data_IF_866133288584
#
_entry.id   IF_866133288584
#
_cell.length_a   1.000
_cell.length_b   1.000
_cell.length_c   1.000
_cell.angle_alpha   90.00
_cell.angle_beta   90.00
_cell.angle_gamma   90.00
#
_symmetry.space_group_name_H-M   'P 1'
#
loop_
_entity.id
_entity.type
_entity.pdbx_description
1 polymer ?
2 non-polymer ?
3 non-polymer ?
4 non-polymer ?
5 water ?
#
# COMPACT_ATOMS: atom_id res chain seq x y z
N UNK A 15 -5.70 8.11 42.47
CA UNK A 15 -4.96 7.24 43.43
C UNK A 15 -5.29 5.74 43.26
N UNK A 16 -4.35 4.91 43.71
CA UNK A 16 -4.53 3.47 43.72
C UNK A 16 -5.16 3.00 45.03
N UNK A 17 -5.51 1.69 45.15
CA UNK A 17 -5.88 1.13 46.47
C UNK A 17 -4.70 1.13 47.48
N UNK A 18 -5.03 1.13 48.76
CA UNK A 18 -4.00 1.14 49.81
C UNK A 18 -3.01 -0.02 49.59
N UNK A 19 -1.71 0.28 49.53
CA UNK A 19 -0.69 -0.76 49.34
C UNK A 19 -0.42 -1.57 50.62
N UNK A 20 -1.24 -2.60 50.79
CA UNK A 20 -1.39 -3.40 51.97
C UNK A 20 -0.86 -4.85 51.69
N UNK A 21 -0.57 -5.67 52.74
CA UNK A 21 -0.19 -7.03 52.35
C UNK A 21 -1.34 -7.77 51.65
N UNK A 22 -2.56 -7.44 52.02
CA UNK A 22 -3.71 -8.07 51.46
C UNK A 22 -3.77 -7.79 49.97
N UNK A 23 -3.40 -6.55 49.60
CA UNK A 23 -3.53 -6.10 48.24
C UNK A 23 -2.46 -6.77 47.36
N UNK A 24 -1.28 -7.01 47.93
CA UNK A 24 -0.16 -7.57 47.20
C UNK A 24 -0.50 -9.05 46.99
N UNK A 25 -1.16 -9.65 47.98
CA UNK A 25 -1.68 -11.01 47.82
C UNK A 25 -2.73 -11.06 46.66
N UNK A 26 -3.85 -10.33 46.79
CA UNK A 26 -4.77 -10.12 45.65
C UNK A 26 -4.04 -10.09 44.28
N UNK A 27 -2.96 -9.32 44.22
CA UNK A 27 -2.24 -9.06 43.00
C UNK A 27 -1.35 -10.25 42.59
N UNK A 28 -0.86 -11.01 43.56
CA UNK A 28 -0.12 -12.23 43.28
C UNK A 28 -1.11 -13.27 42.73
N UNK A 29 -2.33 -13.30 43.28
CA UNK A 29 -3.41 -14.13 42.72
C UNK A 29 -3.71 -13.74 41.30
N UNK A 30 -3.85 -12.43 41.01
CA UNK A 30 -4.13 -12.02 39.60
C UNK A 30 -3.13 -12.64 38.61
N UNK A 31 -1.83 -12.53 38.92
CA UNK A 31 -0.78 -13.07 38.03
C UNK A 31 -1.00 -14.56 37.90
N UNK A 32 -1.32 -15.22 39.00
CA UNK A 32 -1.38 -16.67 39.00
C UNK A 32 -2.48 -17.08 38.04
N UNK A 33 -3.58 -16.33 38.08
CA UNK A 33 -4.88 -16.70 37.53
C UNK A 33 -5.16 -16.07 36.17
N UNK A 34 -4.18 -15.34 35.63
CA UNK A 34 -4.26 -14.66 34.37
C UNK A 34 -5.36 -13.61 34.36
N UNK A 35 -5.38 -12.83 35.44
CA UNK A 35 -6.20 -11.63 35.56
C UNK A 35 -5.33 -10.34 35.53
N UNK A 36 -5.75 -9.34 34.75
CA UNK A 36 -5.15 -8.01 34.84
C UNK A 36 -6.29 -7.02 35.08
N UNK A 37 -6.29 -6.31 36.24
CA UNK A 37 -7.38 -5.42 36.65
C UNK A 37 -7.41 -4.10 35.83
N UNK A 38 -8.58 -3.66 35.35
CA UNK A 38 -8.63 -2.44 34.60
C UNK A 38 -7.99 -1.27 35.37
N UNK A 39 -8.18 -1.17 36.68
CA UNK A 39 -7.72 0.05 37.42
C UNK A 39 -6.19 0.30 37.48
N UNK A 40 -5.41 -0.67 37.03
CA UNK A 40 -3.95 -0.64 37.05
C UNK A 40 -3.50 -0.15 35.68
N UNK A 41 -4.40 -0.28 34.71
CA UNK A 41 -4.10 0.09 33.34
C UNK A 41 -3.89 1.59 33.16
N UNK A 42 -3.17 1.94 32.08
CA UNK A 42 -2.92 3.33 31.71
C UNK A 42 -3.94 3.85 30.69
N UNK A 43 -4.30 5.13 30.83
CA UNK A 43 -5.36 5.74 30.03
C UNK A 43 -5.39 5.21 28.62
N UNK A 44 -4.19 5.18 28.02
CA UNK A 44 -3.99 4.93 26.60
C UNK A 44 -4.27 3.47 26.14
N UNK A 45 -5.00 2.70 26.95
CA UNK A 45 -5.66 1.51 26.45
C UNK A 45 -6.91 1.96 25.72
N UNK A 46 -7.47 3.12 26.11
CA UNK A 46 -8.57 3.80 25.40
C UNK A 46 -8.27 5.33 25.27
N UNK A 47 -7.43 5.70 24.29
CA UNK A 47 -6.93 7.06 24.22
C UNK A 47 -7.94 8.03 23.68
N UNK A 48 -7.78 9.31 24.01
CA UNK A 48 -8.67 10.43 23.62
C UNK A 48 -8.86 10.45 22.11
N UNK A 49 -7.82 10.04 21.40
CA UNK A 49 -7.82 9.97 19.94
C UNK A 49 -6.70 9.00 19.59
N UNK A 50 -6.59 8.58 18.33
CA UNK A 50 -5.59 7.54 18.08
C UNK A 50 -4.16 8.06 18.18
N UNK A 51 -3.34 7.32 18.93
CA UNK A 51 -1.97 7.71 19.11
C UNK A 51 -1.07 6.53 18.73
N UNK A 52 -0.66 6.46 17.46
CA UNK A 52 0.02 5.24 16.99
C UNK A 52 1.42 4.95 17.60
N UNK A 53 1.72 3.67 17.80
CA UNK A 53 3.10 3.24 18.10
C UNK A 53 3.99 3.56 16.91
N UNK A 54 3.40 3.45 15.72
CA UNK A 54 4.08 3.74 14.46
C UNK A 54 4.29 5.26 14.35
N UNK A 55 5.34 5.65 13.65
CA UNK A 55 5.62 7.08 13.55
C UNK A 55 5.67 7.51 12.11
N UNK A 56 5.40 8.82 11.85
CA UNK A 56 5.62 9.27 10.47
C UNK A 56 7.09 9.04 10.09
N UNK A 57 7.34 8.48 8.92
CA UNK A 57 8.72 8.24 8.50
C UNK A 57 8.85 8.38 6.98
N UNK A 58 10.04 8.74 6.48
CA UNK A 58 10.32 8.85 5.04
C UNK A 58 11.47 7.91 4.69
N UNK A 59 11.39 7.26 3.53
CA UNK A 59 12.54 6.50 3.04
C UNK A 59 12.98 7.14 1.75
N UNK A 60 14.26 7.45 1.64
CA UNK A 60 14.74 8.08 0.42
C UNK A 60 14.96 7.02 -0.65
N UNK A 61 14.39 7.29 -1.81
CA UNK A 61 14.50 6.34 -2.89
C UNK A 61 15.97 5.98 -3.21
N UNK A 62 16.83 7.00 -3.24
CA UNK A 62 18.24 6.83 -3.62
C UNK A 62 18.90 5.88 -2.62
N UNK A 63 18.44 5.93 -1.38
CA UNK A 63 18.83 4.89 -0.44
C UNK A 63 18.23 3.52 -0.75
N UNK A 64 16.94 3.45 -1.06
CA UNK A 64 16.32 2.18 -1.36
C UNK A 64 16.91 1.54 -2.61
N UNK A 65 17.13 2.33 -3.65
CA UNK A 65 17.77 1.85 -4.87
C UNK A 65 19.21 1.32 -4.60
N UNK A 66 19.99 2.03 -3.78
CA UNK A 66 21.38 1.63 -3.52
C UNK A 66 21.41 0.30 -2.80
N UNK A 67 20.63 0.18 -1.72
CA UNK A 67 20.48 -1.07 -0.96
C UNK A 67 19.91 -2.27 -1.77
N UNK A 68 19.03 -1.98 -2.74
CA UNK A 68 18.47 -2.99 -3.63
C UNK A 68 19.49 -3.55 -4.66
N UNK A 69 20.27 -2.68 -5.33
CA UNK A 69 21.32 -3.13 -6.22
C UNK A 69 22.29 -4.01 -5.40
N UNK A 70 22.63 -3.54 -4.21
CA UNK A 70 23.56 -4.23 -3.35
C UNK A 70 22.97 -5.62 -3.02
N UNK A 71 21.76 -5.66 -2.45
CA UNK A 71 21.07 -6.92 -2.20
C UNK A 71 21.14 -7.86 -3.43
N UNK A 72 21.13 -7.29 -4.62
CA UNK A 72 21.14 -8.09 -5.83
C UNK A 72 22.46 -8.81 -6.09
N UNK A 73 23.55 -8.18 -5.69
CA UNK A 73 24.87 -8.74 -5.83
C UNK A 73 25.09 -9.81 -4.80
N UNK A 74 24.67 -9.54 -3.57
CA UNK A 74 25.08 -10.34 -2.44
C UNK A 74 24.15 -11.51 -2.19
N UNK A 75 22.95 -11.46 -2.76
CA UNK A 75 21.89 -12.42 -2.43
C UNK A 75 21.32 -12.98 -3.73
N UNK A 76 22.03 -13.95 -4.38
CA UNK A 76 21.50 -14.47 -5.65
C UNK A 76 20.48 -15.59 -5.37
N UNK A 77 19.90 -16.19 -6.41
CA UNK A 77 18.93 -17.28 -6.25
C UNK A 77 19.57 -18.58 -5.69
N UNK A 78 18.87 -19.23 -4.76
CA UNK A 78 19.40 -20.41 -4.05
C UNK A 78 20.05 -20.12 -2.69
N UNK A 79 20.26 -18.84 -2.39
CA UNK A 79 20.89 -18.36 -1.13
C UNK A 79 20.13 -17.09 -0.66
N UNK A 80 18.84 -16.99 -0.99
CA UNK A 80 17.99 -15.88 -0.55
C UNK A 80 17.32 -15.07 -1.65
N UNK A 81 17.93 -15.06 -2.83
CA UNK A 81 17.45 -14.32 -4.01
C UNK A 81 16.03 -14.40 -4.57
N UNK A 82 15.23 -15.41 -4.16
CA UNK A 82 13.82 -15.48 -4.61
C UNK A 82 12.88 -14.68 -3.66
N UNK A 83 13.46 -14.24 -2.54
CA UNK A 83 12.75 -13.36 -1.64
C UNK A 83 13.57 -12.09 -1.43
N UNK A 84 13.77 -11.34 -2.51
CA UNK A 84 14.63 -10.18 -2.45
C UNK A 84 13.76 -8.93 -2.37
N UNK A 85 13.13 -8.75 -1.22
CA UNK A 85 12.25 -7.63 -0.97
C UNK A 85 12.80 -6.96 0.29
N UNK A 86 12.85 -5.63 0.32
CA UNK A 86 13.41 -4.93 1.46
C UNK A 86 12.26 -4.24 2.10
N UNK A 87 11.81 -4.80 3.22
CA UNK A 87 10.66 -4.26 3.93
C UNK A 87 10.92 -2.93 4.62
N UNK A 88 10.10 -1.94 4.28
CA UNK A 88 10.13 -0.69 5.01
C UNK A 88 9.59 -0.91 6.44
N UNK A 89 10.43 -0.78 7.45
CA UNK A 89 10.04 -1.13 8.80
C UNK A 89 9.87 0.13 9.67
N UNK A 90 8.65 0.40 10.11
CA UNK A 90 8.44 1.61 10.92
C UNK A 90 9.30 1.67 12.18
N UNK A 91 10.10 2.74 12.34
CA UNK A 91 10.94 2.83 13.53
C UNK A 91 10.20 2.67 14.85
N UNK A 92 8.89 2.97 14.88
CA UNK A 92 8.11 2.79 16.12
C UNK A 92 7.52 1.40 16.38
N UNK A 93 7.67 0.46 15.42
CA UNK A 93 6.95 -0.83 15.54
C UNK A 93 7.84 -2.01 16.01
N UNK A 94 8.80 -1.70 16.89
CA UNK A 94 9.51 -2.68 17.71
C UNK A 94 10.21 -3.82 17.00
N UNK A 95 10.74 -3.57 15.79
CA UNK A 95 11.51 -4.56 15.06
C UNK A 95 10.69 -5.45 14.11
N UNK A 96 9.36 -5.24 14.04
CA UNK A 96 8.54 -5.93 13.01
C UNK A 96 8.73 -5.29 11.63
N UNK A 97 8.70 -6.15 10.60
CA UNK A 97 8.85 -5.68 9.26
C UNK A 97 7.56 -5.02 8.78
N UNK A 98 7.04 -4.07 9.58
CA UNK A 98 5.77 -3.37 9.28
C UNK A 98 5.93 -1.89 8.89
N UNK A 99 5.42 -1.45 7.72
CA UNK A 99 5.42 0.00 7.55
C UNK A 99 4.36 0.69 8.49
N UNK A 100 3.22 0.04 8.71
CA UNK A 100 2.23 0.49 9.70
C UNK A 100 1.66 -0.77 10.38
N UNK A 101 0.71 -0.58 11.30
CA UNK A 101 0.18 -1.72 12.05
C UNK A 101 -0.63 -2.63 11.14
N UNK A 102 -1.16 -2.05 10.06
CA UNK A 102 -1.94 -2.83 9.10
C UNK A 102 -1.19 -3.29 7.82
N UNK A 103 -0.14 -2.56 7.41
CA UNK A 103 0.44 -2.75 6.10
C UNK A 103 1.93 -3.09 6.04
N UNK A 104 2.27 -3.87 5.01
CA UNK A 104 3.65 -4.17 4.63
C UNK A 104 3.97 -3.52 3.29
N UNK A 105 5.15 -2.96 3.18
CA UNK A 105 5.50 -2.27 1.96
C UNK A 105 6.98 -2.57 1.74
N UNK A 106 7.33 -3.19 0.62
CA UNK A 106 8.74 -3.59 0.39
C UNK A 106 9.18 -3.24 -1.02
N UNK A 107 10.50 -3.09 -1.25
CA UNK A 107 10.99 -2.92 -2.61
C UNK A 107 11.52 -4.27 -3.07
N UNK A 108 10.80 -4.91 -3.99
CA UNK A 108 11.23 -6.15 -4.56
C UNK A 108 12.16 -5.78 -5.67
N UNK A 109 13.30 -6.48 -5.73
CA UNK A 109 14.30 -6.26 -6.76
C UNK A 109 14.48 -7.55 -7.50
N UNK A 110 14.04 -7.58 -8.74
CA UNK A 110 14.17 -8.78 -9.58
C UNK A 110 15.35 -8.63 -10.54
N UNK A 111 16.36 -9.48 -10.35
CA UNK A 111 17.55 -9.48 -11.23
C UNK A 111 17.22 -10.10 -12.60
N UNK A 112 18.14 -9.91 -13.57
CA UNK A 112 18.11 -10.47 -14.93
C UNK A 112 17.72 -11.94 -14.98
N UNK A 113 16.66 -12.26 -15.73
CA UNK A 113 16.22 -13.64 -16.02
C UNK A 113 15.62 -14.46 -14.88
N UNK A 114 15.49 -13.84 -13.71
CA UNK A 114 15.01 -14.52 -12.49
C UNK A 114 13.52 -14.86 -12.51
N UNK A 115 13.16 -15.92 -11.80
CA UNK A 115 11.77 -16.34 -11.67
C UNK A 115 11.37 -16.72 -10.23
N UNK A 116 10.06 -16.94 -10.02
CA UNK A 116 9.52 -17.47 -8.74
C UNK A 116 8.38 -18.47 -9.01
N UNK A 117 8.23 -19.52 -8.18
CA UNK A 117 7.09 -20.43 -8.47
C UNK A 117 5.77 -19.93 -7.84
N UNK A 118 4.67 -20.53 -8.26
CA UNK A 118 3.37 -20.13 -7.80
C UNK A 118 3.16 -20.49 -6.34
N UNK A 119 2.65 -19.51 -5.58
CA UNK A 119 2.00 -19.74 -4.28
C UNK A 119 0.69 -18.97 -4.17
N UNK A 120 -0.04 -19.18 -3.07
CA UNK A 120 -1.24 -18.41 -2.74
C UNK A 120 -1.25 -18.21 -1.23
N UNK A 121 -2.07 -17.26 -0.79
CA UNK A 121 -2.18 -16.92 0.62
C UNK A 121 -3.42 -16.01 0.80
N UNK A 122 -3.95 -15.99 2.00
CA UNK A 122 -5.13 -15.21 2.28
C UNK A 122 -4.83 -13.72 2.24
N UNK A 123 -3.59 -13.34 2.61
CA UNK A 123 -3.15 -11.92 2.60
C UNK A 123 -3.35 -11.33 1.23
N UNK A 124 -3.88 -10.11 1.15
CA UNK A 124 -4.11 -9.43 -0.13
C UNK A 124 -2.83 -8.66 -0.54
N UNK A 125 -2.55 -8.63 -1.85
CA UNK A 125 -1.30 -8.03 -2.34
C UNK A 125 -1.47 -7.25 -3.63
N UNK A 126 -0.71 -6.17 -3.77
CA UNK A 126 -0.51 -5.51 -5.04
C UNK A 126 1.00 -5.34 -5.28
N UNK A 127 1.33 -4.97 -6.54
CA UNK A 127 2.70 -4.75 -7.03
C UNK A 127 2.65 -3.53 -7.95
N UNK A 128 3.32 -2.45 -7.53
CA UNK A 128 3.31 -1.22 -8.27
C UNK A 128 4.67 -1.00 -8.90
N UNK A 129 4.73 -1.20 -10.22
CA UNK A 129 6.01 -1.07 -10.95
C UNK A 129 6.64 0.33 -10.92
N UNK A 130 7.89 0.36 -10.49
CA UNK A 130 8.67 1.59 -10.36
C UNK A 130 9.61 1.81 -11.57
N UNK A 131 10.53 0.86 -11.79
CA UNK A 131 11.47 0.88 -12.90
C UNK A 131 11.40 -0.48 -13.53
N UNK A 132 11.37 -0.53 -14.86
CA UNK A 132 11.61 -1.83 -15.49
C UNK A 132 10.58 -2.14 -16.54
N UNK A 133 10.85 -3.16 -17.36
CA UNK A 133 9.80 -3.81 -18.21
C UNK A 133 10.03 -5.32 -18.39
N UNK A 134 9.18 -5.96 -19.18
CA UNK A 134 9.36 -7.37 -19.58
C UNK A 134 9.29 -8.42 -18.47
N UNK A 135 8.60 -8.09 -17.40
CA UNK A 135 8.37 -9.07 -16.33
C UNK A 135 6.90 -9.41 -16.30
N UNK A 136 6.62 -10.70 -16.23
CA UNK A 136 5.25 -11.10 -16.15
C UNK A 136 5.06 -11.67 -14.79
N UNK A 137 3.94 -11.31 -14.17
CA UNK A 137 3.45 -12.03 -13.02
C UNK A 137 2.31 -12.82 -13.55
N UNK A 138 2.22 -14.08 -13.17
CA UNK A 138 1.17 -14.98 -13.66
C UNK A 138 0.20 -15.26 -12.51
N UNK A 139 -1.06 -14.85 -12.67
CA UNK A 139 -2.03 -14.84 -11.60
C UNK A 139 -3.15 -15.79 -11.98
N UNK A 140 -3.33 -16.83 -11.19
CA UNK A 140 -4.15 -17.98 -11.61
C UNK A 140 -3.92 -18.34 -13.09
N UNK A 141 -2.66 -18.55 -13.48
CA UNK A 141 -2.35 -18.98 -14.85
C UNK A 141 -2.42 -17.93 -15.96
N UNK A 142 -2.68 -16.66 -15.60
CA UNK A 142 -2.90 -15.60 -16.59
C UNK A 142 -1.78 -14.56 -16.51
N UNK A 143 -0.94 -14.50 -17.56
CA UNK A 143 0.26 -13.69 -17.41
C UNK A 143 -0.02 -12.20 -17.59
N UNK A 144 0.52 -11.39 -16.69
CA UNK A 144 0.23 -10.00 -16.67
C UNK A 144 1.57 -9.33 -16.88
N UNK A 145 1.76 -8.73 -18.05
CA UNK A 145 2.98 -7.98 -18.37
C UNK A 145 3.11 -6.82 -17.37
N UNK A 146 4.33 -6.49 -16.94
CA UNK A 146 4.55 -5.47 -15.93
C UNK A 146 5.33 -4.35 -16.57
N UNK A 147 4.93 -3.09 -16.36
CA UNK A 147 5.83 -1.97 -16.68
C UNK A 147 5.64 -0.70 -15.86
N UNK A 148 6.49 0.29 -16.08
CA UNK A 148 6.52 1.42 -15.19
C UNK A 148 5.18 2.17 -15.10
N UNK A 149 4.68 2.27 -13.86
CA UNK A 149 3.48 3.03 -13.51
C UNK A 149 2.30 2.09 -13.45
N UNK A 150 2.51 0.81 -13.74
CA UNK A 150 1.40 -0.12 -13.68
C UNK A 150 1.17 -0.55 -12.29
N UNK A 151 -0.10 -0.51 -11.88
CA UNK A 151 -0.54 -1.24 -10.68
C UNK A 151 -1.00 -2.66 -11.02
N UNK A 152 -0.32 -3.65 -10.47
CA UNK A 152 -0.82 -5.00 -10.58
C UNK A 152 -1.42 -5.47 -9.26
N UNK A 153 -2.42 -6.34 -9.37
CA UNK A 153 -3.01 -7.00 -8.21
C UNK A 153 -2.74 -8.50 -8.15
N UNK A 154 -2.45 -9.00 -6.97
CA UNK A 154 -2.63 -10.42 -6.80
C UNK A 154 -3.47 -10.66 -5.54
N UNK A 155 -4.80 -10.56 -5.69
CA UNK A 155 -5.74 -10.62 -4.57
C UNK A 155 -5.58 -11.91 -3.78
N UNK A 156 -6.03 -11.90 -2.52
CA UNK A 156 -6.05 -13.08 -1.66
C UNK A 156 -6.42 -14.38 -2.37
N UNK A 157 -5.55 -15.39 -2.29
CA UNK A 157 -5.87 -16.77 -2.62
C UNK A 157 -5.78 -17.09 -4.12
N UNK A 158 -5.18 -16.16 -4.85
CA UNK A 158 -4.91 -16.25 -6.26
C UNK A 158 -3.49 -16.73 -6.39
N UNK A 159 -3.29 -17.86 -7.06
CA UNK A 159 -1.91 -18.34 -7.34
C UNK A 159 -1.14 -17.25 -8.11
N UNK A 160 0.04 -16.87 -7.64
CA UNK A 160 0.85 -15.96 -8.42
C UNK A 160 2.29 -16.44 -8.38
N UNK A 161 2.96 -16.38 -9.54
CA UNK A 161 4.42 -16.49 -9.61
C UNK A 161 4.86 -15.48 -10.64
N UNK A 162 6.14 -15.19 -10.70
CA UNK A 162 6.58 -14.31 -11.75
C UNK A 162 7.74 -14.90 -12.60
N UNK A 163 8.07 -14.23 -13.70
CA UNK A 163 9.19 -14.60 -14.58
C UNK A 163 9.69 -13.38 -15.29
N UNK A 164 10.96 -13.04 -15.07
CA UNK A 164 11.63 -11.97 -15.84
C UNK A 164 12.00 -12.43 -17.28
N UNK A 165 11.68 -11.61 -18.28
CA UNK A 165 12.01 -12.00 -19.67
C UNK A 165 13.19 -11.26 -20.30
N UNK A 166 14.08 -10.70 -19.48
CA UNK A 166 15.03 -9.71 -19.96
C UNK A 166 16.34 -9.75 -19.16
N UNK A 167 17.40 -9.17 -19.73
CA UNK A 167 18.70 -9.05 -19.05
C UNK A 167 18.74 -7.88 -18.05
N UNK A 168 17.58 -7.29 -17.78
CA UNK A 168 17.51 -6.06 -17.00
C UNK A 168 16.81 -6.24 -15.64
N UNK A 169 17.34 -5.60 -14.57
CA UNK A 169 16.60 -5.68 -13.30
C UNK A 169 15.26 -4.90 -13.36
N UNK A 170 14.30 -5.29 -12.54
CA UNK A 170 13.12 -4.46 -12.33
C UNK A 170 12.97 -4.32 -10.84
N UNK A 171 12.59 -3.12 -10.38
CA UNK A 171 12.09 -2.98 -8.99
C UNK A 171 10.62 -2.57 -8.89
N UNK A 172 9.91 -3.10 -7.92
CA UNK A 172 8.55 -2.67 -7.66
C UNK A 172 8.19 -2.64 -6.19
N UNK A 173 7.15 -1.86 -5.84
CA UNK A 173 6.62 -1.81 -4.49
C UNK A 173 5.75 -3.02 -4.35
N UNK A 174 5.97 -3.75 -3.26
CA UNK A 174 5.37 -5.01 -2.99
C UNK A 174 4.53 -4.79 -1.73
N UNK A 175 3.24 -4.40 -1.88
CA UNK A 175 2.38 -3.93 -0.76
C UNK A 175 1.33 -4.92 -0.32
N UNK A 176 1.29 -5.27 0.97
CA UNK A 176 0.38 -6.33 1.49
C UNK A 176 -0.23 -5.98 2.83
N UNK A 177 -1.24 -6.75 3.22
CA UNK A 177 -1.93 -6.52 4.49
C UNK A 177 -1.37 -7.55 5.47
N UNK A 178 -0.08 -7.86 5.25
CA UNK A 178 0.67 -8.86 6.07
C UNK A 178 0.54 -8.58 7.57
N UNK A 179 0.76 -7.31 7.99
CA UNK A 179 0.71 -6.96 9.41
C UNK A 179 -0.70 -7.05 10.02
N UNK A 180 -1.74 -6.62 9.33
CA UNK A 180 -3.09 -6.91 9.78
C UNK A 180 -3.31 -8.45 9.92
N UNK A 181 -2.84 -9.20 8.94
CA UNK A 181 -3.16 -10.61 8.86
C UNK A 181 -2.49 -11.41 9.97
N UNK A 182 -1.26 -11.02 10.29
CA UNK A 182 -0.51 -11.62 11.38
C UNK A 182 -1.13 -11.29 12.73
N UNK A 183 -1.43 -10.03 12.99
CA UNK A 183 -1.99 -9.70 14.29
C UNK A 183 -3.36 -10.29 14.51
N UNK A 184 -4.21 -10.35 13.49
CA UNK A 184 -5.57 -10.87 13.67
C UNK A 184 -5.74 -12.37 13.44
N UNK A 185 -4.67 -13.06 13.02
CA UNK A 185 -4.68 -14.51 12.79
C UNK A 185 -5.50 -15.03 11.56
N UNK A 186 -5.35 -14.40 10.39
CA UNK A 186 -6.17 -14.81 9.23
C UNK A 186 -5.33 -15.43 8.10
N UNK A 187 -4.09 -15.80 8.42
CA UNK A 187 -3.11 -16.16 7.36
C UNK A 187 -3.20 -17.61 6.92
N UNK A 188 -3.32 -17.85 5.63
CA UNK A 188 -3.20 -19.20 5.09
C UNK A 188 -2.22 -19.11 3.93
N UNK A 189 -1.65 -20.23 3.55
CA UNK A 189 -0.62 -20.22 2.52
C UNK A 189 -0.52 -21.61 1.88
N UNK A 190 -0.42 -21.66 0.56
CA UNK A 190 -0.22 -22.93 -0.16
C UNK A 190 0.83 -22.75 -1.24
N UNK A 191 1.61 -23.82 -1.48
CA UNK A 191 2.53 -23.95 -2.63
C UNK A 191 1.71 -24.55 -3.77
N UNK A 192 2.03 -24.22 -5.02
CA UNK A 192 1.27 -24.77 -6.20
C UNK A 192 1.86 -25.96 -6.96
N UNK A 193 1.54 -26.07 -8.27
CA UNK A 193 2.03 -27.16 -9.17
C UNK A 193 3.44 -26.94 -9.72
N UNK A 198 5.80 -23.59 -19.45
CA UNK A 198 5.76 -22.53 -20.47
C UNK A 198 5.64 -21.17 -19.78
N UNK A 199 6.53 -20.25 -20.16
CA UNK A 199 6.51 -18.87 -19.64
C UNK A 199 6.01 -17.93 -20.73
N UNK A 200 4.73 -18.05 -21.08
CA UNK A 200 4.13 -17.23 -22.13
C UNK A 200 4.24 -15.70 -21.86
N UNK A 201 4.34 -14.91 -22.92
CA UNK A 201 4.50 -13.45 -22.77
C UNK A 201 3.48 -12.55 -23.51
N UNK A 202 2.16 -12.70 -23.24
CA UNK A 202 1.19 -11.87 -23.98
C UNK A 202 1.34 -10.39 -23.61
N UNK A 203 1.16 -9.47 -24.57
CA UNK A 203 1.12 -8.05 -24.24
C UNK A 203 0.06 -7.65 -23.18
N UNK A 204 -1.08 -8.36 -23.17
CA UNK A 204 -2.17 -8.07 -22.27
C UNK A 204 -2.75 -9.36 -21.82
N UNK A 205 -3.09 -9.36 -20.54
CA UNK A 205 -3.63 -10.52 -19.87
C UNK A 205 -5.03 -10.68 -20.34
N UNK A 206 -5.55 -11.88 -20.15
CA UNK A 206 -6.93 -12.17 -20.41
C UNK A 206 -7.85 -11.23 -19.61
N UNK A 207 -7.52 -11.03 -18.33
CA UNK A 207 -8.38 -10.28 -17.39
C UNK A 207 -8.67 -8.93 -17.99
N UNK A 208 -7.59 -8.21 -18.31
CA UNK A 208 -7.67 -6.94 -19.00
C UNK A 208 -8.40 -6.99 -20.35
N UNK A 209 -8.26 -8.09 -21.09
CA UNK A 209 -8.93 -8.20 -22.38
C UNK A 209 -10.42 -8.30 -22.20
N UNK A 210 -10.85 -8.93 -21.11
CA UNK A 210 -12.26 -8.94 -20.71
C UNK A 210 -12.77 -7.61 -20.05
N UNK A 211 -11.94 -6.95 -19.24
CA UNK A 211 -12.49 -6.01 -18.26
C UNK A 211 -12.04 -4.56 -18.46
N UNK A 212 -11.12 -4.33 -19.38
CA UNK A 212 -10.64 -2.96 -19.51
C UNK A 212 -11.30 -2.18 -20.62
N UNK A 213 -12.56 -2.46 -20.87
CA UNK A 213 -13.37 -1.68 -21.82
C UNK A 213 -14.37 -0.85 -21.05
N UNK A 214 -14.28 0.49 -21.13
CA UNK A 214 -15.01 1.35 -20.16
C UNK A 214 -16.54 1.21 -20.21
N UNK A 215 -17.16 1.06 -19.05
CA UNK A 215 -18.61 0.89 -18.98
C UNK A 215 -19.20 -0.40 -19.56
N UNK A 216 -18.34 -1.33 -19.97
CA UNK A 216 -18.80 -2.58 -20.54
C UNK A 216 -18.51 -3.73 -19.58
N UNK A 217 -19.44 -4.70 -19.46
CA UNK A 217 -19.22 -5.87 -18.60
C UNK A 217 -19.59 -7.22 -19.29
N UNK A 218 -18.71 -8.23 -19.26
CA UNK A 218 -18.97 -9.45 -20.04
C UNK A 218 -20.13 -10.24 -19.48
N UNK A 219 -21.02 -10.81 -20.30
CA UNK A 219 -22.15 -11.58 -19.77
C UNK A 219 -21.70 -12.84 -19.04
N UNK A 220 -20.47 -13.24 -19.25
CA UNK A 220 -19.91 -14.34 -18.52
C UNK A 220 -19.35 -13.92 -17.13
N UNK A 221 -19.19 -12.60 -16.91
CA UNK A 221 -18.71 -12.03 -15.66
C UNK A 221 -19.81 -11.30 -14.92
N UNK A 222 -21.06 -11.80 -14.98
CA UNK A 222 -22.18 -11.12 -14.28
C UNK A 222 -22.19 -11.25 -12.76
N UNK A 223 -21.35 -12.13 -12.21
CA UNK A 223 -21.33 -12.29 -10.77
C UNK A 223 -20.33 -11.28 -10.19
N UNK A 224 -20.74 -10.55 -9.15
CA UNK A 224 -19.81 -9.70 -8.39
C UNK A 224 -18.66 -10.48 -7.71
N UNK A 225 -17.52 -9.80 -7.57
CA UNK A 225 -16.34 -10.45 -6.98
C UNK A 225 -15.87 -9.66 -5.76
N UNK A 226 -14.98 -10.21 -4.95
CA UNK A 226 -14.63 -9.48 -3.72
C UNK A 226 -13.42 -8.61 -3.93
N UNK A 227 -12.54 -9.10 -4.79
CA UNK A 227 -11.45 -8.28 -5.30
C UNK A 227 -11.75 -7.96 -6.76
N UNK A 228 -11.04 -6.97 -7.32
CA UNK A 228 -11.16 -6.59 -8.73
C UNK A 228 -10.71 -7.74 -9.61
N UNK A 229 -11.37 -8.00 -10.78
CA UNK A 229 -10.73 -8.94 -11.73
C UNK A 229 -9.70 -8.32 -12.67
N UNK A 230 -9.49 -7.00 -12.63
CA UNK A 230 -8.45 -6.34 -13.41
C UNK A 230 -7.09 -6.57 -12.78
N UNK A 231 -6.22 -7.30 -13.48
CA UNK A 231 -4.92 -7.67 -12.96
C UNK A 231 -3.92 -6.56 -13.15
N UNK A 232 -4.04 -5.74 -14.19
CA UNK A 232 -3.15 -4.54 -14.30
C UNK A 232 -3.91 -3.26 -14.65
N UNK A 233 -3.65 -2.23 -13.87
CA UNK A 233 -4.17 -0.92 -14.18
C UNK A 233 -3.02 -0.17 -14.77
N UNK A 234 -3.00 -0.13 -16.09
CA UNK A 234 -1.82 0.39 -16.76
C UNK A 234 -1.66 1.91 -16.70
N UNK A 235 -0.40 2.34 -16.64
CA UNK A 235 -0.02 3.76 -16.62
C UNK A 235 -0.83 4.64 -17.55
N UNK A 236 -0.90 4.20 -18.80
CA UNK A 236 -1.60 4.90 -19.88
C UNK A 236 -2.89 5.54 -19.37
N UNK A 237 -3.76 4.65 -18.88
CA UNK A 237 -5.09 5.05 -18.44
C UNK A 237 -5.01 5.99 -17.25
N UNK A 238 -4.16 5.64 -16.27
CA UNK A 238 -4.00 6.48 -15.08
C UNK A 238 -3.56 7.91 -15.48
N UNK A 239 -2.58 8.00 -16.38
CA UNK A 239 -2.11 9.29 -16.89
C UNK A 239 -3.22 10.08 -17.61
N UNK A 240 -3.89 9.43 -18.55
CA UNK A 240 -5.00 10.05 -19.27
C UNK A 240 -6.13 10.60 -18.36
N UNK A 241 -6.56 9.82 -17.37
CA UNK A 241 -7.60 10.29 -16.42
C UNK A 241 -7.16 11.55 -15.67
N UNK A 242 -5.90 11.56 -15.22
CA UNK A 242 -5.38 12.63 -14.39
C UNK A 242 -5.26 13.88 -15.23
N UNK A 243 -4.73 13.70 -16.43
CA UNK A 243 -4.71 14.79 -17.39
C UNK A 243 -6.12 15.32 -17.73
N UNK A 244 -7.09 14.45 -17.98
CA UNK A 244 -8.40 14.96 -18.36
C UNK A 244 -9.07 15.78 -17.25
N UNK A 245 -8.77 15.44 -16.00
CA UNK A 245 -9.28 16.14 -14.83
C UNK A 245 -8.70 17.55 -14.70
N UNK A 246 -7.45 17.67 -15.10
CA UNK A 246 -6.77 18.97 -15.13
C UNK A 246 -7.31 19.84 -16.29
N UNK A 247 -7.34 19.28 -17.50
CA UNK A 247 -8.00 19.91 -18.63
C UNK A 247 -9.44 20.39 -18.30
N UNK A 248 -10.24 19.55 -17.63
CA UNK A 248 -11.62 19.92 -17.18
C UNK A 248 -11.63 21.08 -16.18
N UNK A 249 -10.60 21.15 -15.32
CA UNK A 249 -10.44 22.31 -14.43
C UNK A 249 -10.19 23.61 -15.24
N UNK A 250 -9.32 23.53 -16.24
CA UNK A 250 -9.01 24.68 -17.12
C UNK A 250 -10.24 25.26 -17.85
N UNK A 251 -11.27 24.42 -17.99
CA UNK A 251 -12.45 24.69 -18.78
C UNK A 251 -13.66 25.10 -17.87
N UNK A 252 -13.39 25.27 -16.58
CA UNK A 252 -14.44 25.61 -15.62
C UNK A 252 -15.38 24.49 -15.21
N UNK A 253 -15.13 23.26 -15.69
CA UNK A 253 -15.94 22.05 -15.35
C UNK A 253 -15.46 21.38 -14.07
N UNK A 254 -16.40 20.94 -13.20
CA UNK A 254 -16.03 20.29 -11.92
C UNK A 254 -15.46 18.87 -12.15
N UNK A 255 -14.47 18.47 -11.34
CA UNK A 255 -13.68 17.25 -11.65
C UNK A 255 -12.61 16.90 -10.62
N UNK A 256 -11.83 17.89 -10.21
CA UNK A 256 -10.71 17.68 -9.33
C UNK A 256 -11.32 17.58 -7.95
N UNK A 257 -10.65 16.96 -6.98
CA UNK A 257 -11.21 16.92 -5.61
C UNK A 257 -11.05 18.24 -4.89
N UNK A 258 -10.01 18.96 -5.29
CA UNK A 258 -9.68 20.25 -4.70
C UNK A 258 -8.89 20.98 -5.77
N UNK A 259 -8.69 22.29 -5.61
CA UNK A 259 -8.12 23.02 -6.75
C UNK A 259 -6.68 22.60 -7.13
N UNK A 260 -6.48 22.25 -8.40
CA UNK A 260 -5.18 21.82 -8.88
C UNK A 260 -4.80 20.43 -8.39
N UNK A 261 -5.73 19.79 -7.67
CA UNK A 261 -5.53 18.45 -7.12
C UNK A 261 -6.36 17.44 -7.92
N UNK A 262 -5.79 16.85 -8.97
CA UNK A 262 -6.48 15.75 -9.69
C UNK A 262 -6.24 14.42 -8.95
N UNK A 263 -7.13 13.44 -9.06
CA UNK A 263 -6.99 12.19 -8.29
C UNK A 263 -7.98 11.10 -8.67
N UNK A 264 -7.52 9.85 -8.76
CA UNK A 264 -8.38 8.74 -9.13
C UNK A 264 -8.21 7.73 -8.07
N UNK A 265 -9.25 6.93 -7.86
CA UNK A 265 -9.15 5.73 -7.03
C UNK A 265 -9.19 4.50 -7.95
N UNK A 266 -8.31 3.52 -7.74
CA UNK A 266 -8.38 2.28 -8.48
C UNK A 266 -9.53 1.42 -7.89
N UNK A 267 -10.38 0.87 -8.74
CA UNK A 267 -11.59 0.21 -8.28
C UNK A 267 -11.82 -1.10 -8.97
N UNK A 268 -12.63 -1.92 -8.30
CA UNK A 268 -13.16 -3.21 -8.71
C UNK A 268 -14.32 -2.95 -9.65
N UNK A 269 -14.19 -3.32 -10.93
CA UNK A 269 -15.36 -2.91 -11.73
C UNK A 269 -16.66 -3.69 -11.48
N UNK A 270 -16.65 -4.83 -10.81
CA UNK A 270 -17.92 -5.54 -10.61
C UNK A 270 -18.86 -4.79 -9.61
N UNK A 271 -18.26 -3.91 -8.82
CA UNK A 271 -18.79 -3.38 -7.59
C UNK A 271 -18.64 -1.82 -7.53
N UNK A 272 -17.62 -1.26 -8.20
CA UNK A 272 -17.21 0.15 -8.03
C UNK A 272 -16.46 0.49 -6.71
N UNK A 273 -16.13 -0.51 -5.93
CA UNK A 273 -15.52 -0.32 -4.62
C UNK A 273 -14.03 -0.52 -4.74
N UNK A 274 -13.39 -0.82 -3.61
CA UNK A 274 -11.94 -0.92 -3.59
C UNK A 274 -11.39 -2.18 -4.28
N UNK A 275 -10.19 -2.08 -4.84
CA UNK A 275 -9.53 -3.23 -5.47
C UNK A 275 -9.55 -4.54 -4.67
N UNK A 276 -9.34 -4.45 -3.37
CA UNK A 276 -9.29 -5.66 -2.53
C UNK A 276 -9.88 -5.28 -1.16
N UNK A 277 -10.30 -6.27 -0.33
CA UNK A 277 -11.05 -5.86 0.85
C UNK A 277 -10.28 -5.09 1.87
N UNK A 278 -8.96 -5.24 1.92
CA UNK A 278 -8.22 -4.60 2.99
C UNK A 278 -7.40 -3.38 2.50
N UNK A 279 -7.37 -3.10 1.21
CA UNK A 279 -6.36 -2.17 0.73
C UNK A 279 -6.95 -1.25 -0.27
N UNK A 280 -6.66 0.05 -0.14
CA UNK A 280 -7.18 1.00 -1.13
C UNK A 280 -6.01 1.49 -1.96
N UNK A 281 -6.22 1.75 -3.23
CA UNK A 281 -5.15 2.31 -4.01
C UNK A 281 -5.70 3.50 -4.77
N UNK A 282 -4.86 4.49 -4.99
CA UNK A 282 -5.25 5.75 -5.55
C UNK A 282 -4.01 6.34 -6.21
N UNK A 283 -4.23 7.37 -7.02
CA UNK A 283 -3.12 8.08 -7.63
C UNK A 283 -3.51 9.54 -7.65
N UNK A 284 -2.59 10.42 -7.29
CA UNK A 284 -2.86 11.86 -7.22
C UNK A 284 -1.90 12.61 -8.10
N UNK A 285 -2.38 13.61 -8.84
CA UNK A 285 -1.51 14.51 -9.60
C UNK A 285 -1.73 15.97 -9.25
N UNK A 286 -0.67 16.64 -8.81
CA UNK A 286 -0.79 17.98 -8.34
C UNK A 286 -0.17 19.01 -9.28
N UNK A 287 -1.01 19.92 -9.72
CA UNK A 287 -0.54 21.05 -10.49
C UNK A 287 0.48 21.70 -9.55
N UNK A 288 1.60 22.12 -10.13
CA UNK A 288 2.59 22.96 -9.41
C UNK A 288 2.02 24.13 -8.57
N UNK A 289 2.55 24.30 -7.36
CA UNK A 289 2.07 25.35 -6.44
C UNK A 289 0.95 24.89 -5.50
N UNK A 290 0.33 23.77 -5.83
CA UNK A 290 -0.80 23.26 -5.07
C UNK A 290 -0.38 22.79 -3.66
N UNK A 291 -1.09 23.23 -2.64
CA UNK A 291 -0.80 22.79 -1.30
C UNK A 291 -2.11 22.23 -0.74
N UNK A 292 -2.14 21.01 -0.22
CA UNK A 292 -3.45 20.43 0.16
C UNK A 292 -3.78 20.89 1.56
N UNK A 293 -5.05 20.78 1.93
CA UNK A 293 -5.48 21.15 3.25
C UNK A 293 -5.09 20.02 4.18
N UNK A 294 -4.73 20.36 5.41
CA UNK A 294 -4.31 19.40 6.39
C UNK A 294 -5.46 18.47 6.75
N UNK A 295 -5.19 17.16 6.78
CA UNK A 295 -6.16 16.11 7.06
C UNK A 295 -5.60 15.25 8.18
N UNK A 296 -6.51 14.90 9.09
CA UNK A 296 -6.37 13.83 10.04
C UNK A 296 -7.33 12.70 9.56
N UNK A 297 -6.78 11.56 9.16
CA UNK A 297 -7.59 10.43 8.74
C UNK A 297 -7.26 9.22 9.65
N UNK A 298 -8.31 8.51 10.14
CA UNK A 298 -8.16 7.24 10.85
C UNK A 298 -7.50 6.18 9.93
N UNK A 299 -6.55 5.42 10.48
CA UNK A 299 -5.89 4.37 9.75
C UNK A 299 -4.68 4.93 9.06
N UNK A 300 -3.91 4.08 8.41
CA UNK A 300 -2.62 4.49 7.91
C UNK A 300 -2.56 4.53 6.41
N UNK A 301 -1.77 5.43 5.85
CA UNK A 301 -1.61 5.43 4.40
C UNK A 301 -0.12 5.50 4.04
N UNK A 302 0.24 5.04 2.86
CA UNK A 302 1.58 5.16 2.39
C UNK A 302 1.48 5.82 1.04
N UNK A 303 2.41 6.71 0.73
CA UNK A 303 2.50 7.36 -0.58
C UNK A 303 3.88 7.10 -1.20
N UNK A 304 3.98 7.15 -2.50
CA UNK A 304 5.29 7.06 -3.24
C UNK A 304 5.28 8.09 -4.34
N UNK A 305 6.30 8.93 -4.37
CA UNK A 305 6.41 9.96 -5.40
C UNK A 305 6.68 9.26 -6.71
N UNK A 306 5.72 9.28 -7.62
CA UNK A 306 5.99 8.69 -8.90
C UNK A 306 6.89 9.61 -9.72
N UNK A 307 6.60 10.90 -9.70
CA UNK A 307 7.26 11.91 -10.56
C UNK A 307 7.10 13.31 -9.97
N UNK A 308 8.06 14.20 -10.25
CA UNK A 308 8.02 15.57 -9.74
C UNK A 308 8.81 15.79 -8.47
N UNK A 309 8.64 16.97 -7.90
CA UNK A 309 9.33 17.35 -6.71
C UNK A 309 8.32 18.06 -5.88
N UNK A 310 8.43 17.94 -4.56
CA UNK A 310 7.54 18.68 -3.70
C UNK A 310 7.87 18.31 -2.28
N UNK A 311 6.90 18.44 -1.36
CA UNK A 311 7.16 18.17 0.04
C UNK A 311 5.97 17.53 0.79
N UNK A 312 6.20 16.89 1.93
CA UNK A 312 5.10 16.61 2.87
C UNK A 312 5.24 17.33 4.18
N UNK A 313 4.13 17.72 4.77
CA UNK A 313 4.16 18.10 6.17
C UNK A 313 3.49 16.95 6.88
N UNK A 314 4.05 16.53 7.99
CA UNK A 314 3.44 15.53 8.86
C UNK A 314 3.74 16.02 10.23
N UNK A 315 2.74 16.05 11.12
CA UNK A 315 2.91 16.61 12.47
C UNK A 315 3.60 18.00 12.51
N UNK A 316 3.54 18.77 11.42
CA UNK A 316 4.04 20.15 11.45
C UNK A 316 5.42 20.27 10.84
N UNK A 317 6.05 19.12 10.69
CA UNK A 317 7.38 18.99 10.18
C UNK A 317 7.35 18.74 8.69
N UNK A 318 7.96 19.66 7.92
CA UNK A 318 8.12 19.56 6.48
C UNK A 318 9.32 18.67 6.14
N UNK A 319 9.15 17.76 5.17
CA UNK A 319 10.24 17.00 4.56
C UNK A 319 10.15 17.14 3.04
N UNK A 320 11.23 17.58 2.41
CA UNK A 320 11.32 17.63 0.94
C UNK A 320 11.36 16.23 0.31
N UNK A 321 10.71 16.08 -0.84
CA UNK A 321 10.58 14.77 -1.47
C UNK A 321 11.06 14.77 -2.91
N UNK A 322 11.70 13.67 -3.29
CA UNK A 322 12.17 13.48 -4.66
C UNK A 322 11.54 12.21 -5.25
N UNK A 323 11.65 12.07 -6.57
CA UNK A 323 11.13 10.93 -7.28
C UNK A 323 11.46 9.58 -6.60
N UNK A 324 10.45 8.73 -6.39
CA UNK A 324 10.61 7.43 -5.70
C UNK A 324 10.45 7.41 -4.18
N UNK A 325 10.65 8.55 -3.51
CA UNK A 325 10.60 8.62 -2.04
C UNK A 325 9.27 8.13 -1.53
N UNK A 326 9.30 7.48 -0.37
CA UNK A 326 8.11 6.83 0.14
C UNK A 326 7.89 7.32 1.56
N UNK A 327 6.66 7.60 1.94
CA UNK A 327 6.41 7.95 3.35
C UNK A 327 5.09 7.38 3.90
N UNK A 328 5.01 7.27 5.23
CA UNK A 328 3.83 6.79 5.92
C UNK A 328 3.28 7.79 6.96
N UNK A 329 1.95 7.92 6.91
CA UNK A 329 1.19 8.74 7.80
C UNK A 329 0.37 7.79 8.68
N UNK A 330 0.79 7.56 9.94
CA UNK A 330 -0.06 6.67 10.75
C UNK A 330 -1.41 7.30 11.07
N UNK A 331 -2.34 6.50 11.56
CA UNK A 331 -3.65 6.94 12.10
C UNK A 331 -3.61 8.33 12.74
N UNK A 332 -4.33 9.27 12.15
CA UNK A 332 -4.66 10.55 12.77
C UNK A 332 -3.53 11.59 12.77
N UNK A 333 -2.39 11.23 12.18
CA UNK A 333 -1.31 12.20 12.07
C UNK A 333 -1.76 13.24 11.06
N UNK A 334 -1.73 14.54 11.42
CA UNK A 334 -2.17 15.57 10.49
C UNK A 334 -1.13 15.73 9.35
N UNK A 335 -1.55 15.75 8.09
CA UNK A 335 -0.63 15.72 6.94
C UNK A 335 -1.13 16.57 5.81
N UNK A 336 -0.19 17.05 4.99
CA UNK A 336 -0.53 17.65 3.70
C UNK A 336 0.65 17.55 2.79
N UNK A 337 0.35 17.71 1.51
CA UNK A 337 1.32 17.63 0.45
C UNK A 337 1.43 18.97 -0.21
N UNK A 338 2.62 19.29 -0.72
CA UNK A 338 2.87 20.52 -1.45
C UNK A 338 3.72 20.23 -2.67
N UNK A 339 3.34 20.83 -3.79
CA UNK A 339 3.90 20.56 -5.10
C UNK A 339 4.78 21.74 -5.62
N UNK A 340 6.07 21.48 -5.71
CA UNK A 340 6.95 22.47 -6.29
C UNK A 340 6.86 22.36 -7.80
N UNK A 341 7.14 21.20 -8.39
CA UNK A 341 6.82 21.00 -9.80
C UNK A 341 5.47 20.28 -9.86
N UNK A 342 5.13 19.70 -11.02
CA UNK A 342 3.93 18.88 -11.10
C UNK A 342 4.24 17.51 -10.48
N UNK A 343 3.39 17.09 -9.54
CA UNK A 343 3.70 16.10 -8.52
C UNK A 343 2.77 14.88 -8.59
N UNK A 344 3.29 13.74 -9.05
CA UNK A 344 2.49 12.52 -9.21
C UNK A 344 2.78 11.55 -8.07
N UNK A 345 1.72 11.08 -7.40
CA UNK A 345 1.89 10.17 -6.26
C UNK A 345 0.93 8.98 -6.20
N UNK A 346 1.54 7.81 -6.11
CA UNK A 346 0.80 6.60 -5.91
C UNK A 346 0.48 6.58 -4.44
N UNK A 347 -0.69 6.01 -4.09
CA UNK A 347 -1.13 5.95 -2.65
C UNK A 347 -1.79 4.62 -2.28
N UNK A 348 -1.53 4.15 -1.05
CA UNK A 348 -2.35 3.05 -0.54
C UNK A 348 -2.58 3.20 0.94
N UNK A 349 -3.64 2.53 1.41
CA UNK A 349 -4.05 2.65 2.78
C UNK A 349 -4.87 1.45 3.27
N UNK A 350 -5.10 1.38 4.59
CA UNK A 350 -6.00 0.38 5.20
C UNK A 350 -7.43 0.91 5.36
N UNK A 351 -7.74 2.01 4.67
CA UNK A 351 -9.08 2.61 4.75
C UNK A 351 -10.26 1.67 4.54
N UNK A 352 -10.14 0.63 3.66
CA UNK A 352 -11.37 -0.19 3.54
C UNK A 352 -11.66 -0.99 4.83
N UNK A 353 -10.65 -1.30 5.63
CA UNK A 353 -10.84 -1.93 6.96
C UNK A 353 -11.60 -0.94 7.92
N UNK A 354 -11.12 0.29 8.05
CA UNK A 354 -11.74 1.30 8.91
C UNK A 354 -13.16 1.62 8.42
N UNK A 355 -13.36 1.76 7.12
CA UNK A 355 -14.72 2.03 6.60
C UNK A 355 -15.64 0.85 6.71
N UNK A 356 -15.17 -0.36 6.41
CA UNK A 356 -16.02 -1.55 6.56
C UNK A 356 -16.57 -1.70 7.96
N UNK A 357 -15.76 -1.32 8.96
CA UNK A 357 -16.08 -1.45 10.40
C UNK A 357 -16.59 -0.13 11.08
N UNK A 358 -16.92 0.88 10.28
CA UNK A 358 -17.39 2.19 10.82
C UNK A 358 -16.42 2.85 11.84
N UNK A 359 -15.12 2.72 11.66
CA UNK A 359 -14.16 3.39 12.54
C UNK A 359 -13.57 4.62 11.93
N UNK A 360 -13.83 4.86 10.65
CA UNK A 360 -13.29 5.98 9.88
C UNK A 360 -13.87 7.32 10.30
N UNK A 361 -12.98 8.30 10.46
CA UNK A 361 -13.31 9.68 10.79
C UNK A 361 -12.32 10.52 10.00
N UNK A 362 -12.69 11.75 9.67
CA UNK A 362 -11.87 12.61 8.85
C UNK A 362 -12.06 14.02 9.36
N UNK A 363 -10.95 14.71 9.62
CA UNK A 363 -10.93 16.15 9.86
C UNK A 363 -10.13 16.81 8.73
N UNK A 364 -10.67 17.90 8.19
CA UNK A 364 -10.05 18.65 7.10
C UNK A 364 -10.01 20.09 7.58
N UNK A 365 -8.94 20.82 7.26
CA UNK A 365 -8.69 22.15 7.86
C UNK A 365 -9.75 23.25 7.63
N UNK A 366 -10.00 23.61 6.37
CA UNK A 366 -11.13 24.52 5.98
C UNK A 366 -12.47 24.06 6.58
N UNK A 367 -13.26 23.27 5.83
CA UNK A 367 -14.43 22.52 6.36
C UNK A 367 -14.88 22.84 7.81
#
# INVERSE_FOLDING_TARGET
MQNEKLDHESVTQAMQPKDTPELRALYKSFEEESIIPLWTQLGDLMPIHPKSKAVPHVWKWSTLLRLARKSGELVPVGRGGERRALGLANPGLGGNAYISPTMWAAIQYLGPRETAPEHRHSQNAFRFVVEGEGVWTVVNGDPVRMSRGDLLLTPGWCFHGHMNDTDQPMAWIDGLDIPFSQQMDVGFFEFGSDRVTDYATPNFSRGERLWCHPGLRPLSGLQNTVASPIGAYRWEFTDRALTEQLLLEDEGQPATVAPGHAAIRYVNPTTGGDVMPTLRCEFHRLRAGTETATRNEVGSTVFQVFEGAGAVVMNGETTKLEKGDMFVVPSWVPWSLQAETQFDLFRFSDAPIMEALSFMRTKIEGQK
#
